data_IF_508032448205
#
_entry.id   IF_508032448205
#
_cell.length_a   1.000
_cell.length_b   1.000
_cell.length_c   1.000
_cell.angle_alpha   90.00
_cell.angle_beta   90.00
_cell.angle_gamma   90.00
#
_symmetry.space_group_name_H-M   'P 1'
#
loop_
_entity.id
_entity.type
_entity.pdbx_description
1 polymer ?
#
# COMPACT_ATOMS: atom_id res chain seq x y z
N UNK A 1 21.74 -32.05 7.52
CA UNK A 1 20.90 -31.03 7.42
C UNK A 1 21.01 -30.79 5.89
N UNK A 2 20.23 -30.53 5.14
CA UNK A 2 19.51 -30.37 3.61
C UNK A 2 19.90 -29.10 3.71
N UNK A 3 21.38 -29.10 2.72
CA UNK A 3 21.31 -27.12 2.73
C UNK A 3 20.45 -26.76 1.75
N UNK A 4 19.22 -26.10 2.12
CA UNK A 4 17.60 -25.85 1.77
C UNK A 4 18.30 -24.43 0.83
N UNK A 5 18.06 -24.94 -0.49
CA UNK A 5 18.46 -23.81 -1.56
C UNK A 5 17.75 -22.45 -1.35
N UNK A 6 18.53 -21.49 -1.07
CA UNK A 6 18.59 -20.03 -1.12
C UNK A 6 17.57 -19.26 -2.01
N UNK A 7 16.60 -19.43 -1.69
CA UNK A 7 15.38 -18.39 -2.32
C UNK A 7 15.69 -16.88 -2.01
N UNK A 8 15.55 -16.16 -3.22
CA UNK A 8 15.86 -14.81 -3.79
C UNK A 8 14.50 -14.05 -4.16
N UNK A 9 13.83 -13.12 -3.44
CA UNK A 9 13.16 -12.37 -3.14
C UNK A 9 13.32 -10.92 -3.73
N UNK A 10 13.02 -10.32 -5.30
CA UNK A 10 12.96 -9.13 -5.30
C UNK A 10 11.98 -8.03 -4.80
N UNK A 11 12.72 -7.12 -4.79
CA UNK A 11 11.29 -5.76 -4.13
C UNK A 11 11.85 -4.31 -4.58
N UNK A 12 10.93 -4.03 -4.62
CA UNK A 12 11.74 -2.18 -5.21
C UNK A 12 11.45 -1.35 -3.59
N UNK A 13 12.16 -0.41 -4.46
CA UNK A 13 12.22 0.98 -3.44
C UNK A 13 11.42 1.53 -2.54
N UNK A 14 10.15 1.54 -3.32
CA UNK A 14 9.14 2.25 -3.13
C UNK A 14 8.02 1.91 -1.84
N UNK A 15 7.40 2.73 -1.66
CA UNK A 15 6.86 2.66 0.29
C UNK A 15 5.52 3.29 0.13
N UNK A 16 5.16 3.27 -1.57
CA UNK A 16 3.66 3.77 -1.32
C UNK A 16 2.82 2.93 -1.34
N UNK A 17 2.95 1.62 -1.35
CA UNK A 17 2.04 0.54 -1.51
C UNK A 17 2.07 -0.39 -0.02
N UNK A 18 3.36 -0.31 0.68
CA UNK A 18 3.76 -0.83 1.85
C UNK A 18 3.95 -2.22 1.85
N UNK A 19 4.34 -2.48 0.52
CA UNK A 19 4.87 -3.83 0.14
C UNK A 19 5.81 -4.42 0.37
N UNK A 20 7.26 -3.00 0.33
CA UNK A 20 8.41 -2.87 0.92
C UNK A 20 8.43 -3.75 2.23
N UNK A 21 7.78 -3.11 3.11
CA UNK A 21 7.76 -2.98 4.50
C UNK A 21 6.68 -4.47 4.95
N UNK A 22 6.12 -4.67 4.17
CA UNK A 22 5.52 -6.31 4.29
C UNK A 22 6.08 -7.35 4.40
N UNK A 23 7.06 -7.22 3.14
CA UNK A 23 8.19 -8.38 2.74
C UNK A 23 9.21 -8.24 3.54
N UNK A 24 9.67 -7.48 3.80
CA UNK A 24 10.66 -7.11 4.66
C UNK A 24 10.21 -8.28 6.46
N UNK A 25 9.44 -7.65 6.78
CA UNK A 25 9.11 -8.59 8.15
C UNK A 25 8.75 -10.08 7.68
N UNK A 26 7.97 -10.55 6.33
CA UNK A 26 7.72 -12.12 6.21
C UNK A 26 8.95 -12.40 5.89
N UNK A 27 10.31 -11.81 5.75
CA UNK A 27 11.64 -12.40 5.46
C UNK A 27 12.24 -12.66 6.73
N UNK A 28 12.38 -11.41 7.64
CA UNK A 28 12.52 -11.59 8.98
C UNK A 28 12.04 -12.91 10.07
N UNK A 29 10.54 -13.13 9.77
CA UNK A 29 10.26 -13.94 10.83
C UNK A 29 10.47 -15.45 10.16
N UNK A 30 10.08 -15.48 8.89
CA UNK A 30 10.43 -16.94 7.94
C UNK A 30 11.84 -17.21 7.61
N UNK A 31 12.77 -15.88 7.44
CA UNK A 31 13.94 -16.62 7.74
C UNK A 31 14.69 -17.18 8.39
N UNK A 32 14.77 -17.34 9.05
CA UNK A 32 14.91 -17.81 10.90
C UNK A 32 15.02 -19.82 10.24
N UNK A 33 14.08 -19.96 9.56
CA UNK A 33 13.82 -21.63 8.98
C UNK A 33 14.76 -21.98 7.98
N UNK A 34 14.85 -20.85 6.85
CA UNK A 34 15.14 -20.71 5.59
C UNK A 34 16.09 -19.74 5.12
N UNK A 35 16.79 -19.87 4.22
CA UNK A 35 18.09 -19.04 3.63
C UNK A 35 17.03 -18.64 2.42
N UNK A 36 16.10 -17.13 3.11
CA UNK A 36 15.86 -16.28 2.36
C UNK A 36 16.77 -14.78 2.11
N UNK A 37 16.70 -14.18 0.99
CA UNK A 37 17.28 -13.35 0.73
C UNK A 37 16.29 -12.29 0.12
N UNK A 38 16.23 -11.50 0.54
CA UNK A 38 15.64 -9.78 -0.14
C UNK A 38 16.87 -9.10 -0.80
N UNK A 39 16.73 -8.96 -2.10
CA UNK A 39 17.21 -7.89 -2.98
C UNK A 39 16.32 -6.67 -3.85
N UNK A 40 16.35 -5.77 -3.15
CA UNK A 40 16.30 -4.19 -3.94
C UNK A 40 16.62 -3.79 -5.19
N UNK A 41 15.37 -4.10 -6.21
CA UNK A 41 15.67 -3.75 -7.56
C UNK A 41 14.99 -2.50 -7.93
N UNK A 42 15.76 -0.96 -9.12
CA UNK A 42 14.98 0.25 -8.81
C UNK A 42 13.92 0.13 -9.27
N UNK A 43 13.15 -0.52 -10.38
CA UNK A 43 11.83 -0.51 -10.59
C UNK A 43 11.33 -1.99 -10.97
N UNK A 44 10.23 -1.81 -10.76
CA UNK A 44 9.21 -3.26 -11.09
C UNK A 44 9.43 -3.85 -12.49
N UNK A 45 9.65 -3.38 -13.77
CA UNK A 45 9.57 -3.75 -14.85
C UNK A 45 11.46 -4.57 -14.36
N UNK A 46 12.24 -4.04 -14.60
CA UNK A 46 13.44 -4.76 -13.83
C UNK A 46 13.65 -5.62 -13.16
N UNK A 47 12.54 -5.85 -11.91
CA UNK A 47 12.44 -6.62 -11.03
C UNK A 47 11.69 -7.97 -11.88
N UNK A 48 10.81 -7.81 -12.77
CA UNK A 48 9.73 -8.87 -13.48
C UNK A 48 10.66 -9.79 -14.34
N UNK A 49 11.76 -8.84 -15.19
CA UNK A 49 12.70 -9.24 -16.27
C UNK A 49 13.63 -9.99 -15.60
N UNK A 50 14.12 -9.80 -14.29
CA UNK A 50 15.03 -10.13 -13.76
C UNK A 50 14.82 -11.98 -13.24
N UNK A 51 13.15 -11.96 -12.86
CA UNK A 51 12.62 -12.85 -12.59
C UNK A 51 12.32 -13.79 -13.60
N UNK A 52 12.18 -13.20 -14.67
CA UNK A 52 12.08 -13.92 -15.87
C UNK A 52 13.80 -14.88 -16.42
N UNK A 53 14.74 -13.97 -16.46
CA UNK A 53 16.01 -14.07 -16.55
C UNK A 53 16.37 -15.43 -15.69
N UNK A 54 15.45 -15.61 -14.53
CA UNK A 54 16.26 -16.55 -13.25
C UNK A 54 17.06 -16.08 -12.66
N UNK A 55 17.09 -14.52 -12.37
CA UNK A 55 18.31 -13.96 -11.10
C UNK A 55 17.89 -14.23 -10.20
N UNK A 56 16.38 -14.64 -10.09
CA UNK A 56 16.06 -14.75 -8.75
C UNK A 56 15.13 -15.84 -8.48
N UNK A 57 13.84 -15.83 -7.64
CA UNK A 57 13.00 -16.93 -7.59
C UNK A 57 11.32 -16.12 -7.78
N UNK A 58 11.60 -14.98 -6.61
CA UNK A 58 10.09 -14.09 -6.43
C UNK A 58 10.42 -12.76 -6.41
N UNK A 59 9.20 -11.91 -6.75
CA UNK A 59 8.64 -10.83 -6.68
C UNK A 59 7.82 -10.60 -5.90
N UNK A 60 7.76 -9.55 -4.74
CA UNK A 60 6.77 -8.87 -4.03
C UNK A 60 6.71 -7.73 -4.37
N UNK A 61 5.29 -7.79 -5.32
CA UNK A 61 4.39 -6.64 -5.41
C UNK A 61 3.30 -6.48 -4.94
N UNK A 62 2.53 -5.54 -4.79
CA UNK A 62 1.11 -5.34 -5.06
C UNK A 62 0.09 -6.15 -6.20
N UNK A 63 -1.23 -6.09 -5.29
CA UNK A 63 -1.97 -6.72 -6.35
C UNK A 63 -2.73 -5.46 -7.55
N UNK A 64 -2.22 -4.36 -7.04
CA UNK A 64 -2.59 -3.23 -8.28
C UNK A 64 -1.59 -3.51 -9.05
N UNK A 65 -0.25 -3.73 -9.32
CA UNK A 65 1.00 -3.51 -9.64
C UNK A 65 0.49 -4.65 -10.76
N UNK A 66 0.23 -5.65 -9.61
CA UNK A 66 -0.19 -7.17 -10.86
C UNK A 66 -0.88 -6.75 -11.95
N UNK A 67 -2.00 -5.92 -11.74
CA UNK A 67 -3.40 -5.87 -12.51
C UNK A 67 -2.63 -5.01 -13.89
N UNK A 68 -1.40 -4.18 -13.72
CA UNK A 68 -0.72 -3.14 -14.63
C UNK A 68 0.23 -3.85 -15.30
N UNK A 69 0.67 -4.62 -14.56
CA UNK A 69 2.41 -5.01 -15.42
C UNK A 69 2.13 -6.32 -16.86
N UNK A 70 3.28 -6.08 -17.36
CA UNK A 70 3.11 -7.35 -18.28
C UNK A 70 3.78 -8.67 -17.36
N UNK A 71 2.43 -9.87 -17.11
CA UNK A 71 3.03 -11.01 -16.54
C UNK A 71 3.24 -12.15 -17.47
N UNK A 72 3.07 -12.38 -18.75
CA UNK A 72 3.29 -13.22 -19.62
C UNK A 72 4.43 -14.34 -18.69
N UNK A 73 4.54 -15.38 -18.58
CA UNK A 73 5.31 -16.38 -17.64
C UNK A 73 5.60 -16.29 -16.93
N UNK A 74 4.71 -15.55 -16.22
CA UNK A 74 4.91 -15.56 -14.42
C UNK A 74 3.37 -15.97 -13.98
N UNK A 75 3.36 -16.20 -12.58
CA UNK A 75 2.18 -16.25 -11.59
C UNK A 75 2.17 -16.00 -10.47
N UNK A 76 1.41 -15.57 -9.71
CA UNK A 76 0.73 -15.49 -8.48
C UNK A 76 1.31 -16.88 -7.36
N UNK A 77 2.91 -16.87 -6.70
CA UNK A 77 2.81 -18.29 -6.26
C UNK A 77 2.22 -17.81 -4.77
N UNK A 78 1.82 -16.88 -3.98
CA UNK A 78 0.72 -17.09 -2.82
C UNK A 78 0.66 -15.42 -2.36
N UNK A 79 0.07 -15.64 -1.85
CA UNK A 79 -0.14 -13.82 -0.79
C UNK A 79 0.01 -14.49 0.75
N UNK A 80 0.78 -13.10 0.61
CA UNK A 80 1.16 -12.56 2.18
C UNK A 80 -0.54 -12.51 3.00
N UNK A 81 0.00 -12.34 4.40
CA UNK A 81 -1.37 -11.97 5.29
C UNK A 81 -2.00 -10.61 4.84
N UNK A 82 -3.23 -10.80 4.67
CA UNK A 82 -3.16 -9.15 4.34
C UNK A 82 -3.06 -8.08 5.54
N UNK A 83 -2.38 -7.07 5.19
CA UNK A 83 -1.88 -6.05 6.26
C UNK A 83 -2.84 -4.88 6.08
N UNK A 84 -3.46 -4.76 7.25
CA UNK A 84 -3.71 -3.13 7.13
C UNK A 84 -4.55 -2.53 5.88
N UNK A 85 -5.30 -3.02 5.46
CA UNK A 85 -6.14 -3.00 3.94
C UNK A 85 -6.87 -1.02 4.10
N UNK A 86 -6.74 -1.07 5.24
CA UNK A 86 -7.28 0.09 5.87
C UNK A 86 -6.63 1.73 5.61
N UNK A 87 -7.63 2.80 5.37
CA UNK A 87 -6.77 4.00 4.95
C UNK A 87 -6.90 4.81 6.64
N UNK A 88 -6.14 5.90 6.24
CA UNK A 88 -5.71 7.15 7.23
C UNK A 88 -5.70 8.65 6.79
N UNK A 89 -7.09 9.33 7.55
CA UNK A 89 -6.59 10.56 7.81
C UNK A 89 -5.28 11.04 8.68
N UNK A 90 -4.43 11.34 8.18
CA UNK A 90 -3.45 12.05 8.42
C UNK A 90 -4.00 13.64 9.04
N UNK A 91 -4.05 14.26 10.20
CA UNK A 91 -4.66 15.27 10.69
C UNK A 91 -4.32 15.28 12.13
N UNK A 92 -4.54 16.83 12.87
CA UNK A 92 -4.38 16.93 14.26
C UNK A 92 -5.85 16.37 15.01
N UNK A 93 -6.47 16.64 13.92
CA UNK A 93 -7.96 16.21 14.52
C UNK A 93 -8.56 15.11 14.00
N UNK A 94 -9.83 14.00 14.28
CA UNK A 94 -10.56 13.40 13.77
C UNK A 94 -11.56 13.89 12.95
N UNK A 95 -11.96 13.24 11.79
CA UNK A 95 -12.86 13.41 11.01
C UNK A 95 -14.05 14.60 11.18
N UNK A 96 -14.58 14.11 12.35
CA UNK A 96 -15.75 14.68 12.85
C UNK A 96 -15.40 16.31 13.73
N UNK A 97 -14.14 16.45 14.09
CA UNK A 97 -13.40 17.68 14.83
C UNK A 97 -12.75 18.45 13.66
N UNK A 98 -12.73 17.97 12.50
CA UNK A 98 -12.28 19.17 11.63
C UNK A 98 -12.77 20.27 11.40
N UNK A 99 -12.23 21.18 10.94
CA UNK A 99 -13.05 22.68 11.05
C UNK A 99 -13.92 22.71 10.19
N UNK A 100 -14.55 23.54 10.04
CA UNK A 100 -15.54 24.11 7.94
C UNK A 100 -14.75 24.69 7.06
N UNK A 101 -14.89 23.91 6.20
CA UNK A 101 -14.10 24.27 4.81
C UNK A 101 -12.55 23.47 5.20
N UNK A 102 -12.34 22.76 6.11
CA UNK A 102 -11.01 22.48 6.16
C UNK A 102 -10.18 21.49 4.73
N UNK A 103 -9.13 22.21 4.22
CA UNK A 103 -8.90 21.49 3.46
C UNK A 103 -7.59 19.92 3.26
N UNK A 104 -8.74 18.73 2.62
CA UNK A 104 -7.97 17.69 3.37
C UNK A 104 -7.59 16.82 1.77
N UNK A 105 -6.32 16.76 1.20
CA UNK A 105 -6.03 15.84 0.40
C UNK A 105 -5.96 14.72 0.41
N UNK A 106 -6.95 14.39 -0.94
CA UNK A 106 -6.76 13.13 -0.87
C UNK A 106 -7.03 12.53 -2.73
N UNK A 107 -5.93 11.97 -3.33
CA UNK A 107 -6.17 11.42 -4.72
C UNK A 107 -7.12 10.30 -4.84
N UNK A 108 -7.33 9.51 -4.13
CA UNK A 108 -8.47 8.57 -4.79
C UNK A 108 -10.21 9.04 -4.54
N UNK A 109 -10.58 8.52 -5.62
CA UNK A 109 -11.80 9.20 -5.59
C UNK A 109 -13.00 8.39 -5.07
N UNK A 110 -13.16 7.15 -4.92
CA UNK A 110 -13.84 6.58 -3.85
C UNK A 110 -13.89 7.29 -2.50
N UNK A 111 -12.79 7.08 -2.25
CA UNK A 111 -12.51 7.90 -0.78
C UNK A 111 -12.82 9.65 -0.66
N UNK A 112 -12.35 9.99 -1.80
CA UNK A 112 -13.02 11.75 -1.36
C UNK A 112 -14.68 11.70 -1.70
N UNK A 113 -15.31 10.67 -2.18
CA UNK A 113 -16.79 10.60 -2.39
C UNK A 113 -17.27 10.17 -0.75
N UNK A 114 -16.49 9.33 -0.18
CA UNK A 114 -16.95 8.61 1.22
C UNK A 114 -16.43 9.92 2.45
N UNK A 115 -15.53 10.24 2.28
CA UNK A 115 -15.36 11.55 2.80
C UNK A 115 -16.75 12.79 2.82
N UNK A 116 -16.63 12.97 1.74
CA UNK A 116 -17.93 13.90 1.19
C UNK A 116 -19.17 13.67 2.21
N UNK A 117 -19.31 12.30 1.56
CA UNK A 117 -20.83 11.72 2.23
C UNK A 117 -20.26 11.90 3.90
N UNK A 118 -19.72 11.99 4.58
CA UNK A 118 -19.30 11.51 5.96
C UNK A 118 -19.61 13.30 6.60
N UNK A 119 -18.81 14.29 6.22
CA UNK A 119 -18.23 15.28 5.99
C UNK A 119 -18.48 16.60 4.92
N UNK A 120 -19.98 16.72 4.42
CA UNK A 120 -20.16 17.53 3.21
C UNK A 120 -19.37 19.17 3.12
N UNK A 121 -18.96 19.46 4.44
CA UNK A 121 -18.41 20.91 4.67
C UNK A 121 -16.94 21.19 4.32
N UNK A 122 -16.22 20.21 4.39
CA UNK A 122 -14.81 19.63 4.08
C UNK A 122 -14.61 20.02 2.56
N UNK A 123 -13.41 20.72 2.02
CA UNK A 123 -12.77 21.14 0.62
C UNK A 123 -11.35 20.14 0.68
N UNK A 124 -12.02 19.32 -0.39
CA UNK A 124 -11.81 18.17 -0.97
C UNK A 124 -10.77 17.89 -2.01
N UNK A 125 -9.63 17.79 -2.05
CA UNK A 125 -8.55 18.19 -3.02
C UNK A 125 -7.64 17.11 -3.40
N UNK A 126 -7.42 17.07 -4.91
CA UNK A 126 -6.19 16.31 -5.45
C UNK A 126 -5.02 16.73 -4.87
N UNK A 127 -3.69 16.04 -5.19
CA UNK A 127 -2.83 16.42 -5.50
C UNK A 127 -2.19 17.80 -6.50
N UNK A 128 -2.76 17.61 -7.40
CA UNK A 128 -2.70 18.35 -8.48
C UNK A 128 -3.63 19.98 -8.43
N UNK A 129 -4.59 19.53 -7.82
CA UNK A 129 -5.39 21.18 -7.32
C UNK A 129 -4.44 21.54 -5.91
N UNK A 130 -4.01 20.76 -5.01
CA UNK A 130 -3.79 21.23 -3.63
C UNK A 130 -2.34 21.88 -4.20
N UNK A 131 -1.62 21.21 -5.58
CA UNK A 131 -0.28 21.59 -6.05
C UNK A 131 -0.16 23.11 -6.84
N UNK A 132 -1.63 23.46 -7.59
CA UNK A 132 -2.21 25.05 -8.10
C UNK A 132 -2.39 25.65 -6.85
N UNK A 133 -3.00 25.40 -6.06
CA UNK A 133 -3.63 26.39 -4.85
C UNK A 133 -1.96 26.88 -3.95
N UNK A 134 -1.20 26.33 -3.54
CA UNK A 134 0.25 26.47 -3.32
C UNK A 134 1.14 26.98 -4.06
N UNK A 135 0.73 27.04 -5.18
CA UNK A 135 2.15 27.11 -6.28
C UNK A 135 3.14 26.62 -6.37
N UNK A 136 2.96 25.14 -6.20
CA UNK A 136 4.13 24.25 -5.52
C UNK A 136 3.54 23.22 -6.89
N UNK A 137 3.03 23.01 -8.25
CA UNK A 137 2.99 21.74 -9.30
C UNK A 137 4.57 21.95 -9.64
N UNK A 138 5.43 22.41 -10.06
CA UNK A 138 7.09 22.31 -10.43
C UNK A 138 7.60 21.51 -9.09
N UNK A 139 7.55 22.29 -7.93
CA UNK A 139 8.30 21.37 -6.93
C UNK A 139 7.50 19.77 -6.71
N UNK A 140 6.18 19.81 -6.75
CA UNK A 140 5.70 18.36 -7.04
C UNK A 140 6.24 17.44 -8.08
N UNK A 141 6.26 18.04 -9.01
CA UNK A 141 6.82 17.55 -10.14
C UNK A 141 8.46 16.56 -10.35
N UNK A 142 9.02 17.43 -9.39
CA UNK A 142 10.22 17.19 -9.41
C UNK A 142 10.55 16.17 -8.12
N UNK A 143 9.53 15.83 -7.21
CA UNK A 143 9.75 15.06 -5.63
C UNK A 143 10.01 13.62 -6.49
N UNK A 144 10.86 12.34 -6.06
CA UNK A 144 11.04 11.38 -6.50
C UNK A 144 9.59 10.93 -4.94
N UNK A 145 9.04 9.24 -5.68
CA UNK A 145 8.02 8.58 -4.95
C UNK A 145 8.41 8.52 -3.66
N UNK A 146 9.59 8.70 -3.08
CA UNK A 146 9.76 8.16 -1.32
C UNK A 146 9.86 9.77 -1.19
N UNK A 147 10.26 10.80 -1.59
CA UNK A 147 9.83 12.45 -0.66
C UNK A 147 8.37 12.73 -0.91
N UNK A 148 7.47 12.73 -2.02
CA UNK A 148 5.79 13.11 -2.16
C UNK A 148 5.30 13.11 -0.74
N UNK A 149 4.85 12.21 -0.17
CA UNK A 149 4.27 12.15 1.31
C UNK A 149 5.50 12.52 2.49
N UNK A 150 6.31 12.39 3.06
CA UNK A 150 7.41 13.60 3.88
C UNK A 150 6.70 14.61 3.20
N UNK A 151 6.91 15.18 1.95
CA UNK A 151 6.62 16.62 1.60
C UNK A 151 5.55 17.02 2.21
N UNK A 152 4.32 16.15 2.22
CA UNK A 152 2.83 16.61 2.08
C UNK A 152 2.53 16.40 3.81
N UNK A 153 3.62 15.71 4.38
CA UNK A 153 3.15 15.82 6.04
C UNK A 153 3.52 17.17 6.43
N UNK A 154 4.89 17.84 5.59
CA UNK A 154 5.62 19.21 5.73
C UNK A 154 4.13 19.97 5.59
N UNK A 155 3.73 20.17 4.17
CA UNK A 155 2.57 21.21 4.37
C UNK A 155 1.53 21.17 5.15
N UNK A 156 1.29 19.56 6.15
CA UNK A 156 0.09 19.63 7.26
C UNK A 156 0.79 20.69 8.02
N UNK A 157 1.60 20.10 8.60
CA UNK A 157 2.78 21.03 9.61
C UNK A 157 2.87 22.73 9.54
N UNK A 158 2.66 23.23 8.56
CA UNK A 158 2.85 24.11 8.08
C UNK A 158 1.56 25.00 8.06
N UNK A 159 0.51 24.36 8.28
CA UNK A 159 -0.65 24.48 8.17
C UNK A 159 -1.21 25.30 7.08
N UNK A 160 -0.74 24.33 5.32
CA UNK A 160 -1.29 24.97 4.23
C UNK A 160 -2.37 23.75 3.89
N UNK A 161 -2.34 22.32 4.82
CA UNK A 161 -3.60 21.60 4.48
C UNK A 161 -4.28 21.43 5.99
N UNK A 162 -5.17 20.41 6.48
CA UNK A 162 -5.88 20.48 7.46
C UNK A 162 -5.63 19.08 7.78
N UNK A 163 -5.18 18.04 6.58
CA UNK A 163 -5.26 16.90 6.69
C UNK A 163 -4.94 16.23 5.40
N UNK A 164 -4.72 15.03 5.30
CA UNK A 164 -4.37 14.18 4.01
C UNK A 164 -5.02 12.66 4.09
N UNK A 165 -5.39 11.74 3.64
CA UNK A 165 -5.94 10.42 2.86
C UNK A 165 -5.10 9.41 2.32
N UNK A 166 -4.59 8.60 3.05
CA UNK A 166 -3.58 7.34 2.66
C UNK A 166 -3.79 6.35 3.04
N UNK A 167 -3.31 4.90 2.62
CA UNK A 167 -2.79 4.00 3.11
C UNK A 167 -2.53 4.03 4.31
N UNK A 168 -2.87 3.21 5.42
CA UNK A 168 -2.51 3.08 6.57
C UNK A 168 -0.57 2.59 6.64
N UNK A 169 -0.57 1.86 5.37
CA UNK A 169 0.38 1.23 5.18
C UNK A 169 1.84 2.37 4.90
N UNK A 170 1.62 3.17 3.91
CA UNK A 170 2.42 4.42 3.33
C UNK A 170 2.64 5.17 4.76
N UNK A 171 1.45 5.12 5.60
CA UNK A 171 2.14 6.10 6.71
C UNK A 171 2.98 5.25 7.72
N UNK A 172 2.96 3.87 7.94
CA UNK A 172 4.00 3.17 8.55
C UNK A 172 5.47 3.23 7.77
N UNK A 173 5.40 2.89 6.62
CA UNK A 173 6.40 2.96 5.91
C UNK A 173 7.32 4.18 5.50
N UNK A 174 6.72 5.16 5.17
CA UNK A 174 7.45 6.73 5.86
C UNK A 174 7.57 6.99 7.08
N UNK A 175 7.56 5.96 7.74
CA UNK A 175 7.47 6.70 9.24
C UNK A 175 7.05 7.93 9.48
N UNK A 176 6.19 8.47 8.91
CA UNK A 176 5.03 9.43 8.98
C UNK A 176 5.26 10.33 10.87
N UNK A 177 5.03 10.99 11.62
CA UNK A 177 4.93 11.68 12.83
C UNK A 177 3.53 12.54 13.17
N UNK A 178 3.10 12.51 11.89
CA UNK A 178 1.37 13.53 12.20
C UNK A 178 0.50 12.50 13.20
N UNK A 179 -0.43 13.03 13.72
CA UNK A 179 -1.26 11.67 14.12
C UNK A 179 -2.32 11.43 12.82
N UNK A 180 -2.12 10.10 13.14
CA UNK A 180 -3.33 9.41 12.28
C UNK A 180 -5.05 8.95 12.97
N UNK A 181 -5.96 9.05 12.21
CA UNK A 181 -7.33 8.43 12.51
C UNK A 181 -7.93 7.30 11.60
N UNK A 182 -7.94 6.14 12.16
CA UNK A 182 -8.46 5.53 11.43
C UNK A 182 -9.45 5.25 10.30
N UNK A 183 -9.63 5.33 8.53
CA UNK A 183 -10.89 5.24 8.05
C UNK A 183 -11.14 3.82 7.85
N UNK A 184 -12.16 3.22 8.29
CA UNK A 184 -12.42 1.69 8.19
C UNK A 184 -13.62 1.47 8.44
N UNK A 185 -13.63 -0.19 8.46
CA UNK A 185 -14.52 -0.83 9.56
C UNK A 185 -13.89 -1.18 10.43
N UNK A 186 -15.39 -0.75 11.76
CA UNK A 186 -15.04 -0.74 13.03
C UNK A 186 -15.13 -2.24 13.11
N UNK A 187 -14.49 -2.93 13.87
CA UNK A 187 -14.87 -4.27 14.73
C UNK A 187 -15.86 -4.41 15.30
N UNK A 188 -16.39 -3.11 15.94
CA UNK A 188 -17.74 -3.30 16.59
C UNK A 188 -18.95 -2.93 16.17
N UNK A 189 -19.58 -4.24 16.31
CA UNK A 189 -20.83 -4.22 15.63
C UNK A 189 -22.31 -3.16 16.39
N UNK A 190 -21.50 -2.89 17.95
CA UNK A 190 -22.60 -2.33 18.55
C UNK A 190 -22.75 -0.72 18.12
N UNK A 191 -21.69 0.05 17.11
CA UNK A 191 -21.84 1.19 16.61
C UNK A 191 -22.35 1.34 14.83
N UNK A 192 -23.77 1.29 15.19
CA UNK A 192 -24.66 0.62 14.70
C UNK A 192 -24.66 2.90 13.71
N UNK A 193 -24.16 4.10 14.15
CA UNK A 193 -24.19 4.77 13.06
C UNK A 193 -22.88 5.58 13.03
N UNK A 194 -22.18 4.66 13.06
CA UNK A 194 -20.95 5.01 12.26
C UNK A 194 -20.24 4.86 10.98
N UNK A 195 -20.62 5.80 9.75
CA UNK A 195 -20.52 5.49 8.39
C UNK A 195 -19.22 4.71 7.92
N UNK A 196 -19.29 3.45 7.20
CA UNK A 196 -18.19 2.51 7.02
C UNK A 196 -17.45 3.23 5.80
N UNK A 197 -16.18 3.44 6.27
CA UNK A 197 -14.85 3.78 4.92
C UNK A 197 -14.48 2.41 4.18
N UNK A 198 -15.06 2.12 3.09
CA UNK A 198 -14.80 1.11 2.54
C UNK A 198 -13.32 1.37 1.94
N UNK A 199 -12.24 0.14 2.27
CA UNK A 199 -10.79 0.38 1.37
C UNK A 199 -11.30 0.49 -0.42
N UNK A 200 -10.47 1.01 -1.10
CA UNK A 200 -10.65 0.38 -2.07
C UNK A 200 -10.16 -1.07 -2.20
N UNK A 201 -10.89 -1.88 -3.70
CA UNK A 201 -10.65 -3.26 -4.21
C UNK A 201 -8.79 -3.05 -4.25
N UNK A 202 -8.16 -4.16 -4.29
CA UNK A 202 -7.14 -4.43 -4.06
C UNK A 202 -5.75 -4.17 -3.33
N UNK A 203 -6.33 -3.48 -2.33
CA UNK A 203 -5.62 -2.58 -1.56
C UNK A 203 -5.36 -3.71 -0.50
N UNK A 204 -3.93 -3.12 0.11
CA UNK A 204 -2.96 -4.21 1.52
C UNK A 204 -3.00 -5.79 0.84
N UNK A 205 -2.72 -6.01 -0.25
CA UNK A 205 -2.79 -7.04 -0.99
C UNK A 205 -0.88 -7.25 -1.21
N UNK A 206 -0.32 -8.02 -0.57
CA UNK A 206 1.62 -8.31 -1.22
C UNK A 206 1.34 -9.61 -1.12
N UNK A 207 1.96 -9.39 -3.15
CA UNK A 207 1.95 -11.26 -3.44
C UNK A 207 3.17 -11.28 -3.37
N UNK A 208 3.56 -12.37 -3.63
CA UNK A 208 4.91 -13.36 -4.31
C UNK A 208 4.62 -13.61 -5.95
N UNK A 209 5.50 -13.51 -6.57
CA UNK A 209 4.84 -14.15 -8.04
C UNK A 209 6.51 -14.38 -8.24
N UNK A 210 6.14 -15.86 -9.17
CA UNK A 210 6.97 -16.82 -9.26
C UNK A 210 7.00 -17.14 -10.73
N UNK A 211 8.24 -17.66 -11.81
CA UNK A 211 8.04 -18.26 -12.93
C UNK A 211 6.78 -19.61 -13.01
N UNK A 212 6.30 -19.51 -14.01
CA UNK A 212 5.70 -20.85 -14.24
C UNK A 212 6.75 -22.09 -13.77
N UNK A 213 5.84 -23.16 -12.95
CA UNK A 213 7.00 -23.99 -12.41
C UNK A 213 7.34 -23.65 -10.91
N UNK A 214 7.02 -22.42 -10.59
CA UNK A 214 8.02 -22.46 -9.14
C UNK A 214 6.99 -23.09 -8.04
N UNK A 215 7.67 -23.99 -7.51
CA UNK A 215 7.43 -24.81 -6.54
C UNK A 215 7.20 -24.04 -4.91
N UNK A 216 5.58 -24.19 -5.18
CA UNK A 216 4.97 -23.02 -3.87
C UNK A 216 5.32 -24.44 -2.37
N UNK A 217 5.53 -25.35 -2.81
CA UNK A 217 5.52 -26.40 -1.62
C UNK A 217 6.58 -25.36 -0.69
N UNK A 218 7.80 -24.93 -0.94
CA UNK A 218 9.06 -24.27 -0.57
C UNK A 218 8.89 -23.31 0.31
N UNK A 219 7.46 -22.49 0.22
CA UNK A 219 7.09 -21.37 1.10
C UNK A 219 5.81 -21.07 1.19
N UNK A 220 5.16 -22.27 1.24
CA UNK A 220 3.79 -22.72 1.78
C UNK A 220 3.12 -22.02 3.26
N UNK A 221 4.06 -21.70 4.01
CA UNK A 221 4.02 -21.07 4.92
C UNK A 221 3.59 -19.73 5.58
N UNK A 222 4.38 -19.34 4.24
CA UNK A 222 4.51 -17.76 4.23
C UNK A 222 2.89 -17.59 3.72
N UNK A 223 2.45 -18.22 3.03
CA UNK A 223 1.38 -17.75 2.51
C UNK A 223 -0.46 -17.75 2.89
N UNK A 224 -1.46 -16.55 2.96
CA UNK A 224 -2.04 -16.63 3.66
C UNK A 224 -3.81 -17.35 2.82
N UNK A 225 -3.97 -18.71 2.97
CA UNK A 225 -5.58 -18.07 2.05
C UNK A 225 -6.68 -17.94 1.88
N UNK A 226 -6.79 -17.08 3.14
CA UNK A 226 -7.48 -16.15 3.41
C UNK A 226 -7.96 -14.51 2.76
N UNK A 227 -6.47 -14.46 2.79
CA UNK A 227 -5.53 -13.45 1.77
C UNK A 227 -6.13 -13.86 0.36
N UNK A 228 -6.08 -15.05 -0.19
CA UNK A 228 -5.68 -15.59 -1.55
C UNK A 228 -7.55 -15.79 -2.12
N UNK A 229 -8.59 -16.05 -1.24
CA UNK A 229 -9.94 -16.17 -1.53
C UNK A 229 -10.48 -14.40 -1.19
N UNK A 230 -10.22 -13.62 -0.73
CA UNK A 230 -10.64 -12.07 -0.25
C UNK A 230 -9.91 -11.53 -1.64
N UNK A 231 -9.27 -11.97 -2.57
CA UNK A 231 -8.36 -11.41 -3.67
C UNK A 231 -9.35 -11.84 -4.92
N UNK A 232 -9.22 -13.24 -4.70
CA UNK A 232 -10.29 -13.83 -6.14
C UNK A 232 -11.81 -13.21 -5.95
N UNK A 233 -12.00 -12.76 -4.70
CA UNK A 233 -13.60 -12.26 -4.75
C UNK A 233 -13.13 -10.88 -5.12
N UNK A 234 -12.57 -9.86 -4.89
CA UNK A 234 -11.87 -8.36 -5.02
C UNK A 234 -11.94 -8.64 -6.54
N UNK A 235 -11.26 -9.53 -7.09
CA UNK A 235 -11.00 -9.47 -8.90
C UNK A 235 -12.13 -9.86 -9.47
N UNK A 236 -13.05 -10.83 -8.89
CA UNK A 236 -14.69 -11.08 -9.18
C UNK A 236 -15.49 -9.84 -9.36
N UNK A 237 -15.12 -8.95 -9.06
CA UNK A 237 -16.21 -7.71 -8.71
C UNK A 237 -15.64 -6.04 -9.37
N UNK A 238 -14.33 -6.67 -9.92
CA UNK A 238 -13.74 -5.42 -10.75
C UNK A 238 -14.03 -5.86 -12.03
#
# INVERSE_FOLDING_TARGET
MENGERLVIFTTPSRNDGVRLHIERAVETHGKHRDLSLKQLPHMETALQSLRDGAGDLVAMSAFDWQQQDVEGLKIAGLLTRKEPTWVLVANDKPEYLKQGAYILCDHELLRRQMMRLRGDLTLETMAEMGKRLNAAGTISELDDEDIWPWVEGQLKNGNIDGFIVPRAVHASHRMKSRRHTLGLQRDNSESNRERFIPPPLHGFTMLVGRNGFPKASIQDMFDQSAELAYRLEVAIL
#
